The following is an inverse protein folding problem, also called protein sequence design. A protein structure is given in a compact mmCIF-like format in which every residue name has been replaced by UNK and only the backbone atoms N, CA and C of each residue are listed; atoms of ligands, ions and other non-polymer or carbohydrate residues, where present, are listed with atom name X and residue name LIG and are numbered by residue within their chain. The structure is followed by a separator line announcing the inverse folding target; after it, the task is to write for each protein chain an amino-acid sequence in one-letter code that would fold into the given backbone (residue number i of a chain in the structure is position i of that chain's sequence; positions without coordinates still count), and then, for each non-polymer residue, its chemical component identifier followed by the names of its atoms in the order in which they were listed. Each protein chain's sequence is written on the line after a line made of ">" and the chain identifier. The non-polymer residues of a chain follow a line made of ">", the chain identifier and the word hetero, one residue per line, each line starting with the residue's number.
data_IF_951344774691
#
_entry.id   IF_951344774691
#
_cell.length_a   1.000
_cell.length_b   1.000
_cell.length_c   1.000
_cell.angle_alpha   90.00
_cell.angle_beta   90.00
_cell.angle_gamma   90.00
#
_symmetry.space_group_name_H-M   'P 1'
#
loop_
_entity.id
_entity.type
_entity.pdbx_description
1 polymer ?
#
# COMPACT_ATOMS: atom_id res chain seq x y z
N UNK A 1 -3.36 12.84 16.08
CA UNK A 1 -2.78 11.32 16.26
C UNK A 1 -1.92 11.21 14.94
N UNK A 2 -0.59 11.31 15.15
CA UNK A 2 0.23 10.76 13.69
C UNK A 2 -0.29 9.06 13.36
N UNK A 3 -1.01 8.97 11.80
CA UNK A 3 -0.77 7.77 11.55
C UNK A 3 -0.57 7.75 10.53
N UNK A 4 -0.12 5.95 9.90
CA UNK A 4 1.10 5.62 8.19
C UNK A 4 -0.02 4.83 8.32
N UNK A 5 -0.19 4.73 7.37
CA UNK A 5 -1.00 3.40 6.20
C UNK A 5 0.06 2.76 5.22
N UNK A 6 0.62 1.34 5.61
CA UNK A 6 1.16 0.72 4.43
C UNK A 6 0.40 -0.16 3.43
N UNK A 7 1.06 -0.15 2.54
CA UNK A 7 -0.14 -1.01 1.20
C UNK A 7 0.67 -1.68 0.22
N UNK A 8 0.21 -2.80 -0.04
CA UNK A 8 0.88 -3.86 -0.46
C UNK A 8 -0.58 -4.05 -2.21
N UNK A 9 -0.33 -3.32 -2.86
CA UNK A 9 -0.83 -3.41 -3.98
C UNK A 9 -0.93 -4.64 -5.19
N UNK A 10 -1.71 -5.00 -5.23
CA UNK A 10 -1.96 -6.28 -6.38
C UNK A 10 -2.94 -6.35 -6.83
N UNK A 11 -3.13 -6.78 -8.34
CA UNK A 11 -4.36 -6.53 -9.52
C UNK A 11 -5.60 -6.55 -8.92
N UNK A 12 -6.28 -7.24 -8.25
CA UNK A 12 -7.31 -7.34 -7.45
C UNK A 12 -7.48 -7.12 -6.07
N UNK A 13 -6.64 -7.24 -5.35
CA UNK A 13 -6.42 -7.45 -4.24
C UNK A 13 -5.10 -6.37 -3.46
N UNK A 14 -6.07 -5.65 -2.69
CA UNK A 14 -5.02 -4.28 -2.36
C UNK A 14 -5.48 -4.73 -0.71
N UNK A 15 -4.18 -5.20 0.06
CA UNK A 15 -3.95 -4.81 1.03
C UNK A 15 -3.39 -3.51 1.81
N UNK A 16 -3.92 -3.30 3.03
CA UNK A 16 -3.77 -1.86 3.49
C UNK A 16 -3.29 -2.29 5.25
N UNK A 17 -2.71 -2.13 6.09
CA UNK A 17 -2.45 -1.67 7.57
C UNK A 17 -2.48 -0.17 7.80
N UNK A 18 -3.18 0.10 8.70
CA UNK A 18 -3.13 1.45 9.36
C UNK A 18 -1.93 1.06 10.36
N UNK A 19 -1.60 2.32 10.95
CA UNK A 19 -0.37 1.64 11.93
C UNK A 19 -0.75 3.41 12.82
N UNK A 20 -1.23 3.45 13.98
CA UNK A 20 -0.97 4.38 15.38
C UNK A 20 0.00 4.39 15.95
N UNK A 21 1.35 5.41 15.53
CA UNK A 21 2.23 4.81 16.42
C UNK A 21 2.64 3.46 15.90
N UNK A 22 3.60 2.58 16.81
CA UNK A 22 4.09 0.99 16.73
C UNK A 22 3.01 0.04 16.34
N UNK A 23 1.36 0.54 16.68
CA UNK A 23 0.46 -0.50 16.63
C UNK A 23 -0.58 -0.36 15.43
N UNK A 24 -0.25 -1.77 14.96
CA UNK A 24 -1.24 -1.76 13.82
C UNK A 24 -2.61 -1.86 14.30
N UNK A 25 -3.46 -0.98 14.16
CA UNK A 25 -4.82 -0.51 13.97
C UNK A 25 -5.88 -1.09 13.46
N UNK A 26 -5.77 -1.12 12.41
CA UNK A 26 -6.98 -1.87 11.31
C UNK A 26 -6.24 -2.17 10.09
N UNK A 27 -6.47 -3.55 9.44
CA UNK A 27 -5.70 -3.94 8.26
C UNK A 27 -7.02 -4.06 7.19
N UNK A 28 -6.73 -4.13 6.21
CA UNK A 28 -7.86 -3.72 5.08
C UNK A 28 -7.44 -4.77 3.75
N UNK A 29 -8.78 -5.86 3.09
CA UNK A 29 -8.26 -6.38 1.81
C UNK A 29 -9.21 -5.36 1.04
N UNK A 30 -8.64 -4.57 0.57
CA UNK A 30 -9.49 -4.11 -1.10
C UNK A 30 -9.80 -5.37 -1.81
N UNK A 31 -11.32 -5.62 -2.25
CA UNK A 31 -11.53 -6.43 -3.99
C UNK A 31 -12.20 -5.37 -4.68
N UNK A 32 -11.63 -4.70 -5.53
CA UNK A 32 -12.01 -3.87 -5.98
C UNK A 32 -12.56 -4.96 -7.82
N UNK A 33 -13.98 -4.23 -8.36
CA UNK A 33 -14.22 -4.86 -9.64
C UNK A 33 -13.66 -4.43 -10.65
N UNK A 34 -13.61 -2.95 -10.90
CA UNK A 34 -12.70 -2.03 -11.19
C UNK A 34 -12.31 -1.14 -10.48
N UNK A 35 -11.46 0.15 -11.79
CA UNK A 35 -10.50 1.15 -10.90
C UNK A 35 -11.28 2.09 -10.45
N UNK A 36 -12.68 2.31 -10.55
CA UNK A 36 -13.78 3.77 -10.00
C UNK A 36 -13.94 2.60 -8.85
N UNK A 37 -14.38 1.37 -8.19
CA UNK A 37 -14.82 0.94 -7.20
C UNK A 37 -13.39 0.78 -6.68
N UNK A 38 -12.18 0.60 -7.19
CA UNK A 38 -11.22 0.52 -5.95
C UNK A 38 -10.87 2.11 -5.65
N UNK A 39 -11.02 3.56 -6.15
CA UNK A 39 -10.55 4.53 -5.90
C UNK A 39 -11.86 4.96 -4.79
N UNK A 40 -13.05 4.58 -4.89
CA UNK A 40 -14.36 5.31 -3.82
C UNK A 40 -13.82 3.99 -2.42
N UNK A 41 -13.43 2.62 -2.72
CA UNK A 41 -12.98 2.33 -1.46
C UNK A 41 -11.43 2.72 -0.92
N UNK A 42 -10.90 2.62 -1.94
CA UNK A 42 -9.61 3.32 -1.06
C UNK A 42 -9.77 4.65 -0.64
N UNK A 43 -10.48 5.69 -1.18
CA UNK A 43 -10.74 7.20 -0.97
C UNK A 43 -11.21 6.98 0.89
N UNK A 44 -12.52 6.47 0.75
CA UNK A 44 -13.31 6.09 2.00
C UNK A 44 -12.57 6.03 2.88
N UNK A 45 -11.13 5.18 2.76
CA UNK A 45 -10.38 5.18 4.14
C UNK A 45 -9.07 5.61 4.32
N UNK A 46 -8.98 6.52 3.34
CA UNK A 46 -7.75 7.86 3.51
C UNK A 46 -8.70 8.57 4.22
N UNK A 47 -10.19 9.36 3.66
CA UNK A 47 -11.05 10.10 4.37
C UNK A 47 -11.00 9.86 6.06
N UNK A 48 -11.26 8.28 6.33
CA UNK A 48 -11.75 7.98 7.80
C UNK A 48 -10.56 7.90 8.52
N UNK A 49 -8.91 7.89 8.16
CA UNK A 49 -7.92 8.36 8.74
C UNK A 49 -7.51 8.72 9.11
N UNK A 50 -7.41 9.81 7.31
CA UNK A 50 -6.13 11.00 7.41
C UNK A 50 -5.40 11.43 7.45
N UNK A 51 -4.20 10.73 7.04
CA UNK A 51 -2.68 9.55 7.21
C UNK A 51 -2.38 10.59 7.25
N UNK A 52 -0.68 10.80 7.75
CA UNK A 52 0.05 11.84 7.35
C UNK A 52 1.04 11.51 6.27
N UNK A 53 1.02 9.46 6.32
CA UNK A 53 2.33 9.60 5.34
C UNK A 53 1.24 8.08 5.20
N UNK A 54 1.51 7.70 3.80
CA UNK A 54 1.36 6.26 2.61
C UNK A 54 2.59 5.77 2.33
N UNK A 55 3.02 4.76 2.60
CA UNK A 55 3.70 3.81 2.12
C UNK A 55 3.83 2.54 1.53
N UNK A 56 4.20 2.46 0.20
CA UNK A 56 4.22 1.24 -1.17
C UNK A 56 5.24 0.85 -0.85
N UNK A 57 5.33 -1.03 -1.19
CA UNK A 57 5.94 -1.19 -1.89
C UNK A 57 6.16 -0.86 -3.35
N UNK A 58 7.42 -0.80 -3.88
CA UNK A 58 7.80 -0.33 -5.50
C UNK A 58 7.52 -1.75 -6.10
N UNK A 59 6.34 -1.62 -7.13
CA UNK A 59 6.62 -3.00 -8.01
C UNK A 59 7.30 -3.46 -8.43
N UNK A 60 7.76 -4.59 -7.90
CA UNK A 60 8.93 -5.09 -9.25
C UNK A 60 8.69 -5.65 -10.58
N UNK A 61 8.71 -5.93 -11.82
CA UNK A 61 8.25 -6.27 -13.13
C UNK A 61 9.48 -7.50 -13.70
N UNK A 62 9.06 -8.56 -13.98
CA UNK A 62 10.07 -9.42 -14.68
C UNK A 62 9.07 -9.55 -16.05
N UNK A 63 9.75 -9.72 -16.76
CA UNK A 63 9.43 -9.52 -18.81
C UNK A 63 7.88 -10.29 -18.78
N UNK A 64 7.97 -11.78 -17.73
CA UNK A 64 7.17 -12.88 -17.35
C UNK A 64 5.82 -12.37 -16.99
N UNK A 65 5.63 -10.70 -16.35
CA UNK A 65 4.97 -10.50 -15.75
C UNK A 65 4.10 -9.20 -16.22
N UNK A 66 4.74 -8.57 -17.76
CA UNK A 66 4.71 -7.08 -17.93
C UNK A 66 3.15 -6.88 -17.94
N UNK A 67 2.68 -8.15 -18.42
CA UNK A 67 0.69 -7.70 -18.45
C UNK A 67 -0.31 -8.02 -17.15
N UNK A 68 0.58 -8.08 -16.46
CA UNK A 68 -0.31 -8.17 -15.01
C UNK A 68 0.45 -6.70 -14.23
N UNK A 69 1.82 -6.74 -14.56
CA UNK A 69 2.30 -5.29 -14.00
C UNK A 69 1.32 -3.81 -14.68
N UNK A 70 1.31 -4.02 -15.99
CA UNK A 70 0.78 -2.75 -15.99
C UNK A 70 -1.33 -2.48 -15.68
N UNK A 71 -1.62 -3.97 -15.02
CA UNK A 71 -2.78 -3.81 -14.36
C UNK A 71 -2.15 -3.04 -12.80
N UNK A 72 -1.55 -3.33 -12.52
CA UNK A 72 -0.80 -3.15 -11.18
C UNK A 72 -0.53 -1.35 -10.84
N UNK A 73 0.12 -0.90 -12.15
CA UNK A 73 0.42 0.07 -12.41
C UNK A 73 -0.82 1.28 -12.34
N UNK A 74 -2.10 0.62 -13.00
CA UNK A 74 -2.99 1.43 -12.86
C UNK A 74 -3.78 1.75 -11.97
N UNK A 75 -3.71 0.53 -10.77
CA UNK A 75 -4.31 0.80 -9.58
C UNK A 75 -3.74 1.46 -8.28
N UNK A 76 -2.50 1.49 -8.58
CA UNK A 76 -1.03 2.31 -7.94
C UNK A 76 -1.44 3.37 -8.36
N UNK A 77 -1.76 3.89 -9.85
CA UNK A 77 -2.16 5.32 -10.34
C UNK A 77 -3.17 5.65 -9.68
N UNK A 78 -4.00 5.50 -9.45
CA UNK A 78 -5.56 5.39 -8.96
C UNK A 78 -5.31 6.15 -7.30
N UNK A 79 -4.51 5.06 -6.30
CA UNK A 79 -4.06 5.07 -5.17
C UNK A 79 -3.44 6.91 -5.06
N UNK A 80 -2.38 6.55 -5.89
CA UNK A 80 -1.36 8.10 -5.97
C UNK A 80 -2.34 9.19 -6.24
N UNK A 81 -3.08 9.18 -7.24
CA UNK A 81 -3.95 10.48 -7.70
C UNK A 81 -5.07 10.43 -6.51
N UNK A 82 -5.54 9.71 -5.45
CA UNK A 82 -5.97 10.28 -4.25
C UNK A 82 -5.26 10.78 -3.25
N UNK A 83 -4.16 9.95 -2.93
CA UNK A 83 -3.31 10.93 -1.76
C UNK A 83 -2.47 12.01 -2.72
N UNK A 84 -2.63 12.53 -3.38
CA UNK A 84 -2.07 13.68 -4.35
C UNK A 84 -2.87 14.73 -3.67
N UNK A 85 -4.39 14.56 -4.39
CA UNK A 85 -5.68 15.17 -4.35
C UNK A 85 -6.06 15.48 -2.79
N UNK A 86 -5.27 14.73 -1.61
CA UNK A 86 -5.43 15.26 -0.16
C UNK A 86 -3.77 15.33 0.18
N UNK A 87 -2.99 16.14 -0.71
CA UNK A 87 -1.77 16.43 0.14
C UNK A 87 -1.07 15.86 0.60
N UNK A 88 -1.22 13.90 0.83
CA UNK A 88 -0.37 13.11 1.76
C UNK A 88 1.05 12.80 1.40
N UNK A 89 1.23 12.56 2.13
CA UNK A 89 3.06 12.04 2.00
C UNK A 89 2.95 10.75 1.37
N UNK A 90 3.88 10.20 -0.08
CA UNK A 90 4.32 8.83 -0.42
C UNK A 90 5.81 8.37 0.16
N UNK A 91 5.66 7.19 0.39
CA UNK A 91 7.17 6.63 0.67
C UNK A 91 7.04 5.35 0.00
N UNK A 92 8.25 5.33 -0.58
CA UNK A 92 7.97 4.08 -1.97
C UNK A 92 9.45 3.10 -1.43
N UNK A 93 8.94 2.33 -0.97
CA UNK A 93 10.34 1.55 -0.66
C UNK A 93 10.71 0.17 -1.64
N UNK A 94 11.52 -0.17 -2.20
CA UNK A 94 11.95 -0.97 -2.91
C UNK A 94 11.75 -2.21 -2.35
N UNK A 95 11.74 -3.26 -3.30
CA UNK A 95 10.83 -4.15 -2.40
C UNK A 95 12.00 -5.11 -2.08
N UNK A 96 13.24 -5.33 -2.56
CA UNK A 96 14.70 -5.78 -1.88
C UNK A 96 14.73 -5.16 -0.22
N UNK A 97 14.53 -4.08 -0.14
CA UNK A 97 14.47 -3.63 1.32
C UNK A 97 13.54 -4.16 2.01
N UNK A 98 12.08 -4.35 1.54
CA UNK A 98 10.97 -4.03 2.51
C UNK A 98 11.64 -5.81 3.05
N UNK A 99 12.04 -7.06 2.17
CA UNK A 99 12.30 -7.94 2.02
C UNK A 99 13.46 -8.79 3.34
N UNK A 100 14.72 -7.62 3.47
CA UNK A 100 15.66 -7.70 3.82
C UNK A 100 15.03 -7.53 5.24
N UNK A 101 14.44 -6.47 5.86
CA UNK A 101 13.92 -6.11 6.85
C UNK A 101 13.19 -7.02 7.86
N UNK A 102 11.75 -7.76 6.79
CA UNK A 102 11.20 -8.87 7.09
C UNK A 102 12.16 -10.31 7.58
N UNK A 103 13.47 -10.34 7.28
CA UNK A 103 14.00 -11.15 7.17
C UNK A 103 15.00 -10.77 8.85
N UNK A 104 15.46 -9.44 9.28
CA UNK A 104 16.34 -9.37 9.77
C UNK A 104 15.07 -9.38 11.13
N UNK A 105 13.94 -8.88 11.15
CA UNK A 105 12.27 -9.40 11.94
C UNK A 105 12.44 -10.53 12.31
N UNK A 106 12.48 -11.26 11.27
CA UNK A 106 12.29 -12.58 11.79
C UNK A 106 13.52 -13.15 12.58
N UNK A 107 14.64 -13.12 12.34
CA UNK A 107 15.99 -13.70 12.92
C UNK A 107 15.81 -13.09 14.67
N UNK A 108 15.46 -11.76 14.81
CA UNK A 108 15.29 -11.07 16.21
C UNK A 108 13.97 -11.76 16.84
N UNK A 109 12.95 -12.28 16.20
CA UNK A 109 11.68 -12.76 16.83
C UNK A 109 12.54 -14.54 17.50
N UNK A 110 12.77 -15.06 16.60
CA UNK A 110 13.58 -16.14 16.75
C UNK A 110 14.83 -16.19 17.99
N UNK A 111 15.23 -15.69 18.45
CA UNK A 111 16.40 -15.79 19.51
C UNK A 111 15.25 -14.62 21.15
#
# INVERSE_FOLDING_TARGET
>A
MSSVIAIDTGKRNVGLAVFQGLEVVKCYLLNASSLSHHYYQFNSIIEEYNPDVVAFEKPFFSPSTMATGYEIIEVIGVEKLVLEQKQIEILEFPATTVKKIQEMARIARNK
#
